data_IF_652166497639
#
_entry.id   IF_652166497639
#
_cell.length_a   1.000
_cell.length_b   1.000
_cell.length_c   1.000
_cell.angle_alpha   90.00
_cell.angle_beta   90.00
_cell.angle_gamma   90.00
#
_symmetry.space_group_name_H-M   'P 1'
#
loop_
_entity.id
_entity.type
_entity.pdbx_description
1 polymer ?
#
# COMPACT_ATOMS: atom_id res chain seq x y z
N UNK A 1 16.25 -12.18 2.58
CA UNK A 1 15.02 -10.68 2.61
C UNK A 1 14.31 -11.14 1.49
N UNK A 2 13.24 -11.09 2.02
CA UNK A 2 11.75 -11.08 1.18
C UNK A 2 11.28 -10.15 0.45
N UNK A 3 11.42 -10.02 -0.75
CA UNK A 3 11.38 -9.05 -1.39
C UNK A 3 9.74 -8.38 -1.14
N UNK A 4 9.30 -7.22 -0.98
CA UNK A 4 8.21 -7.07 -0.96
C UNK A 4 7.56 -7.25 -2.08
N UNK A 5 6.40 -7.60 -2.19
CA UNK A 5 5.33 -8.05 -3.49
C UNK A 5 4.40 -6.64 -3.77
N UNK A 6 4.56 -6.52 -5.21
CA UNK A 6 2.74 -5.56 -5.46
C UNK A 6 1.78 -6.30 -4.92
N UNK A 7 0.95 -5.57 -4.27
CA UNK A 7 -0.29 -6.20 -3.87
C UNK A 7 -1.46 -6.27 -5.04
N UNK A 8 -0.89 -5.34 -6.14
CA UNK A 8 -1.82 -5.79 -7.43
C UNK A 8 -1.35 -6.40 -8.56
N UNK A 9 -0.19 -6.91 -8.74
CA UNK A 9 0.23 -7.95 -9.52
C UNK A 9 1.48 -8.75 -9.08
N UNK A 10 1.96 -8.95 -8.07
CA UNK A 10 3.29 -9.57 -7.47
C UNK A 10 4.25 -9.64 -7.68
N UNK A 11 4.66 -8.40 -8.62
CA UNK A 11 6.10 -8.28 -9.04
C UNK A 11 6.46 -7.31 -8.31
N UNK A 12 7.94 -7.31 -7.65
CA UNK A 12 8.72 -6.65 -6.52
C UNK A 12 8.59 -5.67 -6.58
N UNK A 13 7.95 -5.18 -5.55
CA UNK A 13 7.63 -3.36 -5.16
C UNK A 13 8.60 -2.99 -4.69
N UNK A 14 9.05 -1.55 -4.91
CA UNK A 14 9.97 -0.55 -4.11
C UNK A 14 9.12 0.38 -3.16
N UNK A 15 7.80 0.59 -3.68
CA UNK A 15 7.26 1.68 -2.76
C UNK A 15 5.72 1.52 -2.27
N UNK A 16 5.67 2.27 -0.81
CA UNK A 16 4.61 1.65 -0.45
C UNK A 16 3.57 2.90 -0.85
N UNK A 17 2.37 2.80 -0.71
CA UNK A 17 1.18 3.73 -0.26
C UNK A 17 1.80 4.81 0.50
N UNK A 18 1.70 6.47 -0.26
CA UNK A 18 1.89 7.46 0.68
C UNK A 18 1.21 8.18 1.57
N UNK A 19 0.12 7.66 2.08
CA UNK A 19 -1.08 7.94 2.68
C UNK A 19 -0.87 7.08 3.61
N UNK A 20 -1.15 5.18 3.78
CA UNK A 20 -1.16 4.76 5.24
C UNK A 20 0.10 4.11 5.25
N UNK A 21 0.77 3.99 4.34
CA UNK A 21 2.22 3.26 4.33
C UNK A 21 2.52 1.45 4.95
N UNK A 22 1.18 0.84 4.31
CA UNK A 22 1.17 -0.32 4.41
C UNK A 22 1.44 -1.33 3.73
N UNK A 23 0.65 -0.96 2.27
CA UNK A 23 0.59 -1.84 0.80
C UNK A 23 1.50 -1.47 0.67
N UNK A 24 2.26 -2.39 -0.26
CA UNK A 24 3.52 -2.00 -1.38
C UNK A 24 3.15 -2.55 -2.85
N UNK A 25 3.02 -1.44 -3.99
CA UNK A 25 3.12 -1.16 -4.74
C UNK A 25 4.20 -1.47 -6.31
N UNK A 26 4.74 -1.78 -7.02
CA UNK A 26 5.58 -2.03 -7.81
C UNK A 26 5.88 -0.07 -8.81
N UNK A 27 4.55 0.37 -8.47
CA UNK A 27 4.07 1.93 -9.22
C UNK A 27 3.12 2.24 -8.89
N UNK A 28 2.89 3.46 -9.40
CA UNK A 28 1.23 4.30 -9.01
C UNK A 28 0.27 3.56 -9.88
N UNK A 29 0.17 2.99 -11.29
CA UNK A 29 -0.38 2.01 -11.70
C UNK A 29 -0.97 1.40 -11.24
N UNK A 30 -0.28 0.22 -10.42
CA UNK A 30 -0.85 -0.95 -9.72
C UNK A 30 -1.14 -0.04 -8.42
N UNK A 31 -0.63 0.54 -7.45
CA UNK A 31 -1.45 1.72 -6.66
C UNK A 31 -2.93 1.90 -7.04
N UNK A 32 -3.14 2.71 -8.30
CA UNK A 32 -4.62 2.81 -8.53
C UNK A 32 -5.36 1.80 -9.41
N UNK A 33 -4.78 1.04 -9.51
CA UNK A 33 -5.56 -0.19 -10.14
C UNK A 33 -6.28 -0.53 -8.61
N UNK A 34 -5.40 -1.07 -8.12
CA UNK A 34 -6.09 -1.58 -6.94
C UNK A 34 -6.39 -0.90 -5.76
N UNK A 35 -7.03 0.54 -5.91
CA UNK A 35 -7.26 1.38 -5.21
C UNK A 35 -8.69 1.06 -4.71
N UNK A 36 -9.81 0.54 -5.43
CA UNK A 36 -11.01 -0.05 -5.32
C UNK A 36 -11.09 -0.96 -3.78
N UNK A 37 -9.59 -1.63 -3.97
CA UNK A 37 -9.45 -2.86 -2.80
C UNK A 37 -8.90 -1.85 -1.75
N UNK A 38 -7.75 -1.34 -2.30
CA UNK A 38 -7.31 -0.91 -1.35
C UNK A 38 -8.16 0.40 -0.52
N UNK A 39 -8.59 0.45 -0.87
CA UNK A 39 -9.01 2.36 -0.15
C UNK A 39 -9.88 2.25 1.49
N UNK A 40 -10.48 0.91 1.46
CA UNK A 40 -10.97 0.52 2.79
C UNK A 40 -9.90 0.69 3.86
N UNK A 41 -8.93 -0.31 3.72
CA UNK A 41 -7.65 -0.50 4.58
C UNK A 41 -7.37 0.52 4.86
N UNK A 42 -6.36 1.38 3.73
CA UNK A 42 -5.81 3.01 3.74
C UNK A 42 -6.48 3.78 4.56
N UNK A 43 -7.85 3.76 4.48
CA UNK A 43 -8.84 4.62 5.58
C UNK A 43 -8.91 4.62 6.37
N UNK A 44 -8.16 2.79 6.83
CA UNK A 44 -8.40 2.57 8.04
C UNK A 44 -7.23 2.72 9.08
N UNK A 45 -5.62 2.31 8.21
CA UNK A 45 -4.47 2.08 8.55
C UNK A 45 -3.87 3.73 8.44
N UNK A 46 -4.66 4.76 7.67
CA UNK A 46 -3.94 5.91 7.39
C UNK A 46 -4.58 7.03 9.10
N UNK A 47 -5.97 6.50 9.65
CA UNK A 47 -6.29 6.71 10.96
C UNK A 47 -5.75 5.85 11.93
N UNK A 48 -5.21 5.01 11.82
CA UNK A 48 -4.59 4.55 13.12
C UNK A 48 -3.02 4.77 12.88
N UNK A 49 -2.86 5.38 12.29
CA UNK A 49 -1.07 5.83 12.29
C UNK A 49 -0.88 7.33 13.01
N UNK A 50 -1.63 8.18 13.27
CA UNK A 50 -2.02 8.81 13.96
C UNK A 50 -1.50 8.72 15.24
N UNK A 51 -1.63 7.39 16.16
CA UNK A 51 -1.19 7.02 16.98
C UNK A 51 0.07 6.88 17.31
N UNK A 52 0.93 7.07 17.56
CA UNK A 52 2.27 6.68 18.08
C UNK A 52 3.16 7.93 18.87
N UNK A 53 2.46 8.07 19.79
CA UNK A 53 3.30 8.55 20.96
C UNK A 53 4.00 7.62 21.89
#
# INVERSE_FOLDING_TARGET
MDTPKCAACGAPAEKRCSRCKNDWYCGRSCQVANWKIHKKICDLVSSANTKSS
#
